data_IF_136422740844
#
_entry.id   IF_136422740844
#
_cell.length_a   1.000
_cell.length_b   1.000
_cell.length_c   1.000
_cell.angle_alpha   90.00
_cell.angle_beta   90.00
_cell.angle_gamma   90.00
#
_symmetry.space_group_name_H-M   'P 1'
#
loop_
_entity.id
_entity.type
_entity.pdbx_description
1 polymer ?
#
# COMPACT_ATOMS: atom_id res chain seq x y z
N UNK A 1 -13.59 -7.08 -8.76
CA UNK A 1 -13.62 -8.16 -7.45
C UNK A 1 -12.94 -7.63 -6.70
N UNK A 2 -13.88 -7.58 -5.05
CA UNK A 2 -13.30 -7.05 -4.10
C UNK A 2 -11.95 -7.69 -3.36
N UNK A 3 -11.38 -7.19 -2.47
CA UNK A 3 -10.01 -7.74 -1.46
C UNK A 3 -10.58 -8.52 -0.31
N UNK A 4 -10.12 -9.36 0.19
CA UNK A 4 -10.22 -10.28 1.29
C UNK A 4 -10.06 -9.40 2.67
N UNK A 5 -10.68 -10.07 3.46
CA UNK A 5 -10.64 -8.88 4.63
C UNK A 5 -9.53 -9.16 5.38
N UNK A 6 -9.11 -10.33 5.12
CA UNK A 6 -6.95 -10.12 5.74
C UNK A 6 -6.14 -9.63 4.57
N UNK A 7 -6.44 -8.89 3.63
CA UNK A 7 -5.13 -8.51 2.87
C UNK A 7 -5.85 -6.51 3.52
N UNK A 8 -7.04 -6.75 3.69
CA UNK A 8 -7.64 -4.82 3.61
C UNK A 8 -6.71 -5.02 5.42
N UNK A 9 -6.81 -5.47 5.83
CA UNK A 9 -6.11 -5.47 7.48
C UNK A 9 -4.75 -5.44 7.38
N UNK A 10 -4.03 -6.10 6.29
CA UNK A 10 -2.46 -6.14 6.12
C UNK A 10 -2.12 -4.75 5.82
N UNK A 11 -3.27 -4.13 4.94
CA UNK A 11 -2.58 -3.22 4.24
C UNK A 11 -2.88 -1.57 5.49
N UNK A 12 -3.69 -1.78 6.02
CA UNK A 12 -4.09 -1.20 6.73
C UNK A 12 -2.73 -0.88 7.63
N UNK A 13 -2.30 -2.24 8.70
CA UNK A 13 -1.27 -2.23 9.19
C UNK A 13 0.15 -1.81 8.57
N UNK A 14 0.42 -2.41 7.05
CA UNK A 14 1.59 -1.40 6.69
C UNK A 14 1.17 -0.46 6.72
N UNK A 15 0.50 0.78 6.14
CA UNK A 15 0.05 2.08 6.17
C UNK A 15 0.25 2.28 7.45
N UNK A 16 -0.06 2.07 8.70
CA UNK A 16 0.22 2.79 9.73
C UNK A 16 1.47 2.59 10.25
N UNK A 17 2.28 1.50 10.21
CA UNK A 17 3.47 0.96 10.00
C UNK A 17 4.86 1.84 9.21
N UNK A 18 3.99 2.53 8.19
CA UNK A 18 5.10 3.49 7.30
C UNK A 18 4.40 4.79 8.03
N UNK A 19 3.36 5.29 8.56
CA UNK A 19 3.15 6.84 9.55
C UNK A 19 3.83 7.00 10.22
N UNK A 20 4.09 5.52 11.18
CA UNK A 20 4.57 5.78 12.28
C UNK A 20 6.15 5.43 12.60
N UNK A 21 6.35 5.71 11.16
CA UNK A 21 7.99 5.17 10.66
C UNK A 21 8.31 3.96 11.73
N UNK A 22 7.84 2.91 12.10
CA UNK A 22 8.28 1.67 12.57
C UNK A 22 8.99 0.59 11.91
N UNK A 23 10.26 0.74 11.73
CA UNK A 23 10.87 0.22 10.35
C UNK A 23 11.13 -1.59 10.86
N UNK A 24 11.23 -1.38 12.13
CA UNK A 24 11.16 -3.09 12.63
C UNK A 24 10.21 -3.83 12.35
N UNK A 25 8.83 -3.50 12.37
CA UNK A 25 7.91 -3.99 12.36
C UNK A 25 7.52 -4.42 11.09
N UNK A 26 7.93 -3.05 9.68
CA UNK A 26 8.04 -3.18 8.61
C UNK A 26 8.60 -4.74 8.24
N UNK A 27 9.22 -4.80 8.17
CA UNK A 27 10.54 -6.51 8.27
C UNK A 27 9.79 -7.37 7.79
N UNK A 28 8.91 -7.65 8.60
CA UNK A 28 7.98 -8.71 8.64
C UNK A 28 6.59 -8.29 7.68
N UNK A 29 6.54 -7.37 6.99
CA UNK A 29 5.55 -7.08 6.38
C UNK A 29 5.71 -7.24 4.49
N UNK A 30 6.93 -6.38 4.63
CA UNK A 30 7.70 -6.05 3.49
C UNK A 30 9.27 -7.39 3.03
N UNK A 31 9.61 -7.40 2.07
CA UNK A 31 10.26 -8.39 1.19
C UNK A 31 11.64 -7.33 1.60
N UNK A 32 12.57 -8.44 1.72
CA UNK A 32 13.98 -7.51 2.13
C UNK A 32 14.71 -6.99 1.21
N UNK A 33 14.32 -6.42 0.26
CA UNK A 33 14.51 -5.84 -1.00
C UNK A 33 13.98 -4.60 -0.92
N UNK A 34 12.82 -4.86 -0.44
CA UNK A 34 11.86 -3.20 0.06
C UNK A 34 12.36 -2.85 1.05
N UNK A 35 12.32 -3.84 2.18
CA UNK A 35 12.87 -3.18 3.35
C UNK A 35 14.17 -2.42 3.49
N UNK A 36 14.87 -2.93 2.64
CA UNK A 36 16.32 -2.44 2.81
C UNK A 36 16.43 -1.11 1.88
N UNK A 37 15.50 -0.72 0.60
CA UNK A 37 15.55 0.45 0.34
C UNK A 37 14.73 1.25 1.42
N UNK A 38 13.53 1.12 2.37
CA UNK A 38 12.85 1.48 2.95
C UNK A 38 14.47 2.40 4.51
N UNK A 39 14.94 1.45 4.24
CA UNK A 39 16.16 1.71 5.36
C UNK A 39 17.57 2.65 4.74
N UNK A 40 17.70 2.19 3.25
CA UNK A 40 19.01 3.28 2.96
C UNK A 40 18.15 4.36 1.94
N UNK A 41 17.02 4.59 1.46
CA UNK A 41 17.39 5.95 1.14
C UNK A 41 15.84 6.54 2.05
N UNK A 42 16.36 6.92 2.58
CA UNK A 42 15.50 8.39 3.71
C UNK A 42 14.13 8.93 2.89
N UNK A 43 14.76 9.51 1.79
CA UNK A 43 13.79 10.39 0.82
C UNK A 43 12.69 9.55 0.57
N UNK A 44 12.94 8.21 0.18
CA UNK A 44 12.07 7.25 -0.04
C UNK A 44 10.66 6.98 1.00
N UNK A 45 11.29 6.52 2.06
CA UNK A 45 10.63 6.94 3.36
C UNK A 45 9.32 8.07 3.76
N UNK A 46 10.35 9.19 3.43
CA UNK A 46 9.85 10.48 3.80
C UNK A 46 8.77 10.95 2.71
N UNK A 47 8.66 10.71 1.65
CA UNK A 47 8.12 10.33 0.05
C UNK A 47 6.94 9.27 0.42
N UNK A 48 6.85 8.21 1.54
CA UNK A 48 5.66 7.31 1.14
C UNK A 48 4.91 8.09 2.32
N UNK A 49 5.39 8.42 3.98
CA UNK A 49 4.76 9.13 4.38
C UNK A 49 4.31 10.63 4.46
N UNK A 50 4.87 10.98 3.47
CA UNK A 50 3.99 11.99 2.48
C UNK A 50 2.69 12.23 1.87
N UNK A 51 2.77 10.60 1.40
CA UNK A 51 1.51 11.03 0.00
C UNK A 51 0.77 9.48 0.95
N UNK A 52 1.22 8.47 1.85
CA UNK A 52 0.14 7.28 1.92
C UNK A 52 -1.16 8.61 2.66
N UNK A 53 -2.16 7.65 2.01
CA UNK A 53 -3.55 8.49 3.06
C UNK A 53 -2.79 7.85 4.24
N UNK A 54 -3.86 8.83 5.40
CA UNK A 54 -4.00 8.57 6.85
C UNK A 54 -4.86 7.09 7.57
N UNK A 55 -3.97 6.81 7.91
CA UNK A 55 -4.57 5.40 8.61
C UNK A 55 -6.50 5.71 8.64
N UNK A 56 -6.84 6.45 9.21
CA UNK A 56 -8.05 6.95 9.44
C UNK A 56 -9.23 6.65 8.37
N UNK A 57 -8.46 7.56 6.92
CA UNK A 57 -8.99 7.40 5.99
C UNK A 57 -9.25 6.18 5.34
N UNK A 58 -8.22 5.14 5.71
CA UNK A 58 -8.74 3.99 4.82
C UNK A 58 -10.03 3.16 6.01
N UNK A 59 -10.26 3.41 6.82
CA UNK A 59 -11.03 3.29 7.73
C UNK A 59 -12.72 3.83 7.37
N UNK A 60 -12.30 4.54 6.15
CA UNK A 60 -14.32 5.04 5.32
C UNK A 60 -14.06 4.40 4.26
N UNK A 61 -15.19 3.13 4.29
CA UNK A 61 -15.26 2.52 3.11
C UNK A 61 -16.25 3.06 2.11
N UNK A 62 -16.83 4.61 2.50
CA UNK A 62 -17.69 5.25 0.93
C UNK A 62 -16.51 5.87 0.44
N UNK A 63 -15.51 6.46 1.44
CA UNK A 63 -13.85 6.70 0.21
C UNK A 63 -13.49 5.86 -0.65
N UNK A 64 -13.34 4.89 -0.53
CA UNK A 64 -12.44 3.56 -1.10
C UNK A 64 -13.29 2.90 -2.12
N UNK A 65 -12.61 3.14 -3.29
CA UNK A 65 -12.60 1.96 -3.76
C UNK A 65 -11.29 0.79 -3.74
N UNK A 66 -11.75 -0.83 -3.75
CA UNK A 66 -10.66 -1.55 -3.34
C UNK A 66 -11.07 -2.51 -5.35
N UNK A 67 -9.48 -2.78 -5.71
CA UNK A 67 -9.88 -4.07 -6.89
C UNK A 67 -8.10 -4.64 -6.59
N UNK A 68 -8.58 -5.86 -6.70
CA UNK A 68 -7.20 -6.97 -7.00
C UNK A 68 -7.26 -7.60 -8.72
N UNK A 69 -5.40 -7.42 -8.94
CA UNK A 69 -5.09 -7.88 -9.79
C UNK A 69 -4.24 -9.30 -9.76
N UNK A 70 -4.41 -10.86 -10.26
CA UNK A 70 -3.28 -11.27 -10.15
C UNK A 70 -2.37 -10.87 -11.39
N UNK A 71 -0.97 -10.50 -11.21
CA UNK A 71 -0.14 -10.07 -12.05
C UNK A 71 0.52 -11.68 -12.81
N UNK A 72 0.98 -12.54 -11.67
CA UNK A 72 1.42 -13.45 -12.26
C UNK A 72 0.98 -14.83 -11.49
N UNK A 73 0.57 -16.15 -11.77
CA UNK A 73 0.10 -17.36 -10.77
C UNK A 73 0.79 -18.03 -10.44
N UNK A 74 2.10 -18.47 -11.41
CA UNK A 74 3.05 -19.07 -10.98
C UNK A 74 4.04 -18.85 -9.67
N UNK A 75 4.41 -17.76 -9.71
CA UNK A 75 4.47 -17.04 -7.98
C UNK A 75 3.66 -16.73 -7.31
N UNK A 76 2.52 -16.40 -7.89
CA UNK A 76 1.47 -15.82 -7.08
C UNK A 76 1.61 -14.82 -6.86
N UNK A 77 1.78 -14.24 -6.99
CA UNK A 77 1.96 -12.43 -7.10
C UNK A 77 0.32 -12.20 -6.95
N UNK A 78 0.14 -10.75 -6.78
CA UNK A 78 -1.04 -9.95 -7.47
C UNK A 78 -0.55 -8.49 -6.89
N UNK A 79 -1.70 -7.47 -7.02
CA UNK A 79 -1.21 -6.32 -6.99
C UNK A 79 -3.07 -6.12 -6.52
N UNK A 80 -3.13 -5.11 -5.37
CA UNK A 80 -4.25 -4.43 -4.61
C UNK A 80 -4.05 -2.56 -5.00
N UNK A 81 -5.23 -2.39 -5.70
CA UNK A 81 -4.83 -0.88 -6.25
C UNK A 81 -6.28 -0.73 -4.91
N UNK A 82 -6.16 0.73 -3.73
CA UNK A 82 -6.87 1.11 -3.30
C UNK A 82 -6.86 2.91 -4.16
N UNK A 83 -8.19 3.25 -4.16
CA UNK A 83 -8.70 4.34 -4.86
C UNK A 83 -9.14 5.27 -3.87
N UNK A 84 -8.66 5.98 -3.17
CA UNK A 84 -9.74 6.70 -2.18
C UNK A 84 -10.00 8.16 -2.78
N UNK A 85 -11.12 8.63 -2.54
CA UNK A 85 -11.89 9.78 -3.35
C UNK A 85 -12.08 10.98 -2.08
N UNK A 86 -11.07 11.55 -1.99
CA UNK A 86 -11.27 12.66 -1.32
C UNK A 86 -11.96 13.91 -2.25
N UNK A 87 -12.80 15.16 -1.48
CA UNK A 87 -13.40 16.41 -2.04
C UNK A 87 -12.71 16.71 -3.25
N UNK A 88 -10.82 17.00 -2.71
CA UNK A 88 -9.96 18.08 -3.91
C UNK A 88 -9.51 17.16 -4.22
N UNK A 89 -9.03 15.57 -4.43
CA UNK A 89 -8.53 14.73 -4.86
C UNK A 89 -8.60 13.64 -5.02
N UNK A 90 -8.05 12.66 -6.13
CA UNK A 90 -7.92 11.15 -6.20
C UNK A 90 -6.15 10.83 -5.67
N UNK A 91 -6.27 9.71 -4.52
CA UNK A 91 -5.10 9.35 -4.25
C UNK A 91 -5.41 7.29 -4.60
N UNK A 92 -4.52 7.17 -5.49
CA UNK A 92 -4.35 5.90 -5.68
C UNK A 92 -2.87 5.40 -5.18
N UNK A 93 -3.82 4.18 -4.29
CA UNK A 93 -2.63 3.39 -3.37
C UNK A 93 -2.41 2.00 -4.39
N UNK A 94 -1.15 1.34 -4.92
CA UNK A 94 -1.11 0.48 -5.44
C UNK A 94 0.06 -0.30 -4.52
N UNK A 95 -0.31 -1.49 -4.37
CA UNK A 95 0.48 -2.24 -3.85
C UNK A 95 0.80 -3.89 -4.22
N UNK A 96 2.04 -3.84 -4.39
CA UNK A 96 2.19 -5.14 -5.05
C UNK A 96 2.81 -6.35 -3.88
N UNK A 97 2.33 -7.15 -4.03
CA UNK A 97 2.32 -8.57 -3.44
C UNK A 97 3.30 -9.53 -4.04
N UNK A 98 4.26 -10.27 -3.68
CA UNK A 98 4.93 -11.51 -4.03
C UNK A 98 5.02 -12.71 -2.97
N UNK A 99 4.81 -13.99 -3.25
CA UNK A 99 4.64 -14.65 -2.28
C UNK A 99 6.66 -15.31 -2.31
N UNK A 100 6.92 -15.29 -0.85
CA UNK A 100 8.12 -15.91 -0.42
C UNK A 100 7.77 -16.80 0.30
N UNK A 101 8.40 -18.34 0.48
CA UNK A 101 8.38 -18.96 1.45
C UNK A 101 6.82 -19.11 2.58
N UNK A 102 6.27 -19.21 1.71
CA UNK A 102 4.81 -19.53 2.03
C UNK A 102 4.10 -18.05 2.61
N UNK A 103 4.57 -16.88 2.40
CA UNK A 103 3.74 -15.74 2.95
C UNK A 103 4.21 -14.88 1.70
N UNK A 104 2.74 -14.15 1.92
CA UNK A 104 2.83 -13.09 0.39
C UNK A 104 3.31 -11.93 1.04
N UNK A 105 4.59 -10.99 0.86
CA UNK A 105 5.11 -9.70 1.40
C UNK A 105 4.70 -8.86 0.51
N UNK A 106 5.12 -7.79 0.88
CA UNK A 106 5.19 -6.50 -0.42
C UNK A 106 6.03 -6.40 -0.67
N UNK A 107 6.04 -6.05 -2.19
CA UNK A 107 7.24 -5.79 -2.74
C UNK A 107 7.29 -4.91 -3.66
N UNK A 108 6.50 -4.28 -3.55
CA UNK A 108 6.27 -2.09 -4.08
C UNK A 108 5.58 -1.77 -3.60
N UNK A 109 5.66 -0.36 -3.36
CA UNK A 109 4.19 0.47 -2.92
C UNK A 109 4.64 1.81 -3.92
N UNK A 110 3.19 1.98 -4.90
CA UNK A 110 3.47 2.99 -5.90
C UNK A 110 2.02 3.69 -5.15
N UNK A 111 2.16 5.56 -4.77
CA UNK A 111 1.25 6.22 -5.07
C UNK A 111 1.01 7.35 -5.69
N UNK A 112 0.13 7.60 -6.67
CA UNK A 112 -0.65 8.37 -6.98
C UNK A 112 -1.34 9.42 -6.58
N UNK A 113 -1.08 10.84 -6.67
CA UNK A 113 -2.28 11.75 -6.64
C UNK A 113 -2.69 12.55 -7.71
N UNK A 114 -4.20 12.79 -7.77
CA UNK A 114 -4.88 13.40 -8.85
C UNK A 114 -5.51 14.22 -8.16
N UNK A 115 -5.35 15.69 -8.28
CA UNK A 115 -6.13 16.55 -8.81
C UNK A 115 -7.39 17.01 -9.54
N UNK A 116 -8.66 16.76 -8.82
CA UNK A 116 -9.87 16.51 -9.45
C UNK A 116 -9.62 18.17 -9.86
N UNK A 117 -9.73 18.42 -11.25
CA UNK A 117 -9.76 19.89 -11.73
C UNK A 117 -11.31 19.98 -11.87
N UNK A 118 -11.71 21.29 -11.64
CA UNK A 118 -12.96 21.49 -11.61
C UNK A 118 -13.12 21.85 -12.84
N UNK A 119 -13.93 21.21 -13.37
CA UNK A 119 -14.73 21.48 -14.84
C UNK A 119 -15.49 22.89 -14.84
#
# INVERSE_FOLDING_TARGET
MSISSHQETRIHELVYQIQSRNIEALKNSVTPELHEKIVTEPKYLEQLCSLLPEAKSLKNKELISTSERILDRDDRSFEVLYKLSYPTDLVYLQIKFSKNNKRSLVDDIQISKVAKSKA
#
